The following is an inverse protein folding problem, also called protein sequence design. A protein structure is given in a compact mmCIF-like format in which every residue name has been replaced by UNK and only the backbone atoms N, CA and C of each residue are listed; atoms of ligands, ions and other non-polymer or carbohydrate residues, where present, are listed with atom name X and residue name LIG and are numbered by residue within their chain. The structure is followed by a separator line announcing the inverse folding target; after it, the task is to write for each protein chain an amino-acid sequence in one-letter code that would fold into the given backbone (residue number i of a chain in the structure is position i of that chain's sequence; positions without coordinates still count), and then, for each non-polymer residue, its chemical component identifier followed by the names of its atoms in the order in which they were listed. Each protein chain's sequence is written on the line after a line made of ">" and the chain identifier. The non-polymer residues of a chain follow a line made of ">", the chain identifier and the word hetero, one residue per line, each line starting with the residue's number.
data_IF_158033974177
#
_entry.id   IF_158033974177
#
_cell.length_a   1.000
_cell.length_b   1.000
_cell.length_c   1.000
_cell.angle_alpha   90.00
_cell.angle_beta   90.00
_cell.angle_gamma   90.00
#
_symmetry.space_group_name_H-M   'P 1'
#
loop_
_entity.id
_entity.type
_entity.pdbx_description
1 polymer ?
#
# COMPACT_ATOMS: atom_id res chain seq x y z
N UNK A 1 -20.07 18.34 -4.95
CA UNK A 1 -19.73 17.46 -3.93
C UNK A 1 -19.56 16.17 -3.73
N UNK A 2 -21.00 15.97 -4.19
CA UNK A 2 -21.11 14.39 -3.99
C UNK A 2 -19.82 13.29 -4.92
N UNK A 3 -20.04 14.13 -6.10
CA UNK A 3 -18.46 13.42 -7.37
C UNK A 3 -17.61 13.01 -6.63
N UNK A 4 -17.18 14.38 -5.89
CA UNK A 4 -15.73 14.39 -5.66
C UNK A 4 -15.77 13.33 -4.23
N UNK A 5 -16.43 13.37 -3.42
CA UNK A 5 -16.82 12.37 -2.69
C UNK A 5 -16.68 11.10 -2.58
N UNK A 6 -16.86 10.86 -3.98
CA UNK A 6 -17.25 9.30 -4.02
C UNK A 6 -15.96 9.28 -5.03
N UNK A 7 -15.49 10.11 -5.80
CA UNK A 7 -13.96 9.93 -6.42
C UNK A 7 -12.95 10.24 -5.01
N UNK A 8 -12.97 11.05 -4.02
CA UNK A 8 -12.23 10.64 -3.11
C UNK A 8 -12.60 9.02 -2.27
N UNK A 9 -13.52 8.65 -2.01
CA UNK A 9 -13.68 6.93 -1.17
C UNK A 9 -13.79 6.00 -2.16
N UNK A 10 -13.36 6.32 -3.63
CA UNK A 10 -12.92 5.25 -4.24
C UNK A 10 -11.51 5.19 -4.53
N UNK A 11 -10.51 6.55 -4.71
CA UNK A 11 -9.75 6.54 -4.37
C UNK A 11 -8.87 6.23 -2.64
N UNK A 12 -9.93 6.09 -1.69
CA UNK A 12 -9.24 5.75 -0.51
C UNK A 12 -9.65 4.36 -0.19
N UNK A 13 -10.05 3.51 -1.32
CA UNK A 13 -10.78 2.33 -1.13
C UNK A 13 -10.06 0.97 -2.27
N UNK A 14 -9.16 2.26 -2.72
CA UNK A 14 -8.45 1.16 -3.91
C UNK A 14 -6.85 0.77 -3.34
N UNK A 15 -6.47 0.66 -2.05
CA UNK A 15 -5.69 0.42 -1.49
C UNK A 15 -4.06 1.28 -2.40
N UNK A 16 -3.60 2.37 -1.61
CA UNK A 16 -3.16 3.53 -2.39
C UNK A 16 -1.59 2.87 -2.23
N UNK A 17 -0.93 2.66 -1.24
CA UNK A 17 0.33 1.40 -1.14
C UNK A 17 0.23 0.23 -2.22
N UNK A 18 -0.75 -0.37 -2.40
CA UNK A 18 -0.81 -1.28 -3.87
C UNK A 18 -0.42 -0.49 -4.70
N UNK A 19 -1.80 0.26 -4.90
CA UNK A 19 -1.24 1.22 -6.45
C UNK A 19 0.02 1.84 -7.13
N UNK A 20 1.09 2.66 -5.67
CA UNK A 20 2.27 3.58 -5.50
C UNK A 20 3.33 2.37 -5.97
N UNK A 21 3.13 1.39 -5.29
CA UNK A 21 4.16 0.42 -5.61
C UNK A 21 4.06 -0.94 -6.54
N UNK A 22 3.02 -0.71 -7.44
CA UNK A 22 2.70 -1.70 -8.60
C UNK A 22 2.63 -0.62 -9.73
N UNK A 23 2.96 0.46 -9.21
CA UNK A 23 3.64 1.60 -10.42
C UNK A 23 4.98 1.42 -10.54
N UNK A 24 5.48 1.88 -11.98
CA UNK A 24 6.55 2.45 -12.44
C UNK A 24 7.46 3.21 -11.55
N UNK A 25 7.06 4.12 -10.06
CA UNK A 25 7.15 4.73 -8.92
C UNK A 25 7.36 3.86 -8.31
N UNK A 26 7.37 2.95 -7.71
CA UNK A 26 6.66 1.40 -6.71
C UNK A 26 8.79 1.77 -5.61
N UNK A 27 8.98 2.19 -4.95
CA UNK A 27 10.40 2.85 -4.25
C UNK A 27 10.49 1.46 -3.06
N UNK A 28 9.65 1.18 -2.59
CA UNK A 28 10.11 0.36 -1.35
C UNK A 28 10.32 -1.39 -1.81
N UNK A 29 9.28 -1.42 -2.75
CA UNK A 29 9.38 -3.13 -2.95
C UNK A 29 8.84 -3.54 -4.44
N UNK A 30 8.62 -2.71 -5.51
CA UNK A 30 8.29 -3.32 -6.72
C UNK A 30 7.26 -3.81 -6.82
N UNK A 31 6.82 -4.79 -7.69
CA UNK A 31 6.28 -5.65 -8.00
C UNK A 31 6.85 -6.81 -7.17
N UNK A 32 5.98 -6.99 -5.60
CA UNK A 32 5.73 -8.26 -5.34
C UNK A 32 4.84 -8.49 -4.34
N UNK A 33 4.55 -9.60 -4.45
CA UNK A 33 3.24 -10.15 -3.70
C UNK A 33 3.08 -9.24 -2.35
N UNK A 34 1.93 -9.25 -2.35
CA UNK A 34 1.66 -7.98 -0.75
C UNK A 34 2.04 -7.58 -0.76
N UNK A 35 2.59 -6.25 -1.58
CA UNK A 35 3.50 -5.69 -0.83
C UNK A 35 2.88 -4.07 -0.28
N UNK A 36 1.36 -3.48 -0.69
CA UNK A 36 0.97 -2.53 -0.39
C UNK A 36 0.83 -3.40 1.39
N UNK A 37 0.16 -3.91 1.47
CA UNK A 37 0.11 -4.75 3.01
C UNK A 37 1.47 -4.41 3.96
N UNK A 38 2.65 -4.78 3.01
CA UNK A 38 3.81 -4.78 3.61
C UNK A 38 4.25 -3.13 3.81
N UNK A 39 4.07 -2.19 3.30
CA UNK A 39 4.01 -1.16 3.68
C UNK A 39 3.55 -0.29 4.55
N UNK A 40 1.97 -0.84 4.61
CA UNK A 40 0.89 -0.25 5.58
C UNK A 40 1.10 -0.87 6.60
N UNK A 41 1.63 -1.99 7.03
CA UNK A 41 1.95 -3.17 8.27
C UNK A 41 3.59 -2.02 8.82
N UNK A 42 4.42 -1.66 7.81
CA UNK A 42 5.79 -1.02 7.96
C UNK A 42 5.47 0.28 8.65
N UNK A 43 4.37 1.34 8.15
CA UNK A 43 4.20 2.56 8.29
C UNK A 43 3.41 2.69 10.10
N UNK A 44 2.85 1.40 10.27
CA UNK A 44 1.85 0.98 11.66
C UNK A 44 3.14 0.58 12.61
N UNK A 45 4.31 -0.55 12.18
CA UNK A 45 5.13 -0.71 12.99
C UNK A 45 6.16 0.66 13.53
N UNK A 46 6.41 1.62 12.26
CA UNK A 46 7.61 2.14 12.80
C UNK A 46 6.70 3.62 13.56
N UNK A 47 5.40 3.39 13.39
CA UNK A 47 4.90 4.05 14.22
C UNK A 47 4.89 3.87 15.69
N UNK A 48 4.79 2.72 16.12
CA UNK A 48 4.73 2.25 17.50
C UNK A 48 6.30 2.52 17.75
N UNK A 49 7.26 2.76 17.26
CA UNK A 49 8.80 2.28 18.07
C UNK A 49 8.92 3.90 18.18
N UNK A 50 9.30 4.12 19.56
CA UNK A 50 9.45 5.94 20.21
C UNK A 50 9.95 6.73 19.40
N UNK A 51 10.77 6.25 18.29
CA UNK A 51 10.64 7.36 17.50
C UNK A 51 10.12 7.96 16.34
N UNK A 52 9.19 7.69 16.33
CA UNK A 52 7.94 7.75 15.26
C UNK A 52 7.25 9.15 14.72
N UNK A 53 8.57 10.04 15.23
CA UNK A 53 8.62 11.64 14.37
C UNK A 53 6.98 11.93 13.27
N UNK A 54 7.67 12.08 12.20
CA UNK A 54 6.22 11.80 10.77
C UNK A 54 5.32 11.32 10.88
N UNK A 55 6.29 9.95 10.66
CA UNK A 55 5.35 8.67 10.17
C UNK A 55 3.91 8.28 11.72
N UNK A 56 4.22 8.86 12.57
CA UNK A 56 2.81 8.58 13.53
C UNK A 56 2.06 9.29 12.58
N UNK A 57 1.96 10.04 12.89
CA UNK A 57 0.40 11.10 12.08
C UNK A 57 0.26 10.31 10.47
N UNK A 58 0.98 9.80 9.75
CA UNK A 58 0.79 8.59 8.47
C UNK A 58 0.13 6.95 9.33
N UNK A 59 -0.05 6.75 10.42
CA UNK A 59 -0.37 5.57 11.19
C UNK A 59 -1.88 5.50 11.12
N UNK A 60 -2.87 6.08 11.37
CA UNK A 60 -4.11 5.97 11.40
C UNK A 60 -4.64 5.76 9.80
N UNK A 61 -4.14 6.70 8.61
CA UNK A 61 -4.53 5.88 7.11
C UNK A 61 -3.89 5.34 6.89
N UNK A 62 -2.67 4.49 7.21
CA UNK A 62 -2.28 3.29 6.82
C UNK A 62 -3.18 2.47 7.58
N UNK A 63 -3.39 2.30 8.41
CA UNK A 63 -4.35 1.22 9.50
C UNK A 63 -5.81 1.31 8.77
N UNK A 64 -6.17 2.40 7.91
CA UNK A 64 -7.50 2.48 7.16
C UNK A 64 -7.53 2.06 5.80
N UNK A 65 -6.04 2.40 5.17
CA UNK A 65 -5.94 1.82 3.95
C UNK A 65 -5.17 0.19 3.71
N UNK A 66 -4.84 -0.66 5.16
CA UNK A 66 -4.63 -1.96 4.93
C UNK A 66 -5.50 -2.93 4.41
N UNK A 67 -6.76 -3.10 5.17
CA UNK A 67 -7.87 -3.67 4.45
C UNK A 67 -7.88 -3.84 3.33
N UNK A 68 -7.70 -2.39 2.32
CA UNK A 68 -7.94 -2.21 1.17
C UNK A 68 -6.57 -2.38 -0.04
N UNK A 69 -5.53 -2.46 1.04
CA UNK A 69 -3.85 -2.66 0.42
C UNK A 69 -4.21 -4.15 -0.27
N UNK A 70 -4.81 -4.84 1.53
CA UNK A 70 -5.25 -6.35 1.43
C UNK A 70 -5.75 -7.09 -0.16
N UNK A 71 -7.28 -6.54 -0.25
CA UNK A 71 -7.82 -6.50 -1.25
C UNK A 71 -6.94 -6.32 -2.40
N UNK A 72 -6.82 -5.31 -2.20
CA UNK A 72 -5.95 -4.75 -3.75
C UNK A 72 -4.97 -5.56 -4.30
N UNK A 73 -3.81 -5.99 -3.34
CA UNK A 73 -2.48 -7.00 -3.80
C UNK A 73 -3.03 -8.55 -3.46
N UNK A 74 -3.89 -8.76 -3.33
CA UNK A 74 -5.19 -10.13 -3.67
C UNK A 74 -5.62 -9.93 -4.92
N UNK A 75 -6.59 -9.01 -5.36
CA UNK A 75 -6.72 -8.54 -6.78
C UNK A 75 -5.52 -8.81 -7.58
N UNK A 76 -4.14 -7.86 -7.66
CA UNK A 76 -3.34 -8.22 -8.51
C UNK A 76 -2.48 -9.21 -8.23
N UNK A 77 -2.90 -10.08 -7.13
CA UNK A 77 -1.37 -11.11 -6.83
C UNK A 77 -1.31 -11.90 -8.32
N UNK A 78 -2.30 -12.45 -9.34
CA UNK A 78 -1.92 -13.14 -10.68
C UNK A 78 -0.85 -12.39 -11.24
N UNK A 79 -0.93 -10.61 -11.41
CA UNK A 79 -0.51 -10.16 -12.06
C UNK A 79 0.74 -10.00 -12.03
N UNK A 80 1.12 -10.24 -10.25
CA UNK A 80 2.29 -9.46 -9.65
C UNK A 80 3.45 -10.77 -9.90
N UNK A 81 2.54 -12.26 -9.61
CA UNK A 81 3.04 -13.13 -10.17
C UNK A 81 4.08 -13.41 -11.13
N UNK A 82 3.18 -13.17 -12.27
CA UNK A 82 4.00 -13.62 -13.16
C UNK A 82 4.77 -12.83 -13.97
N UNK A 83 4.63 -11.20 -13.41
CA UNK A 83 5.76 -10.16 -14.11
C UNK A 83 6.77 -9.49 -13.01
N UNK A 84 6.64 -9.99 -11.25
CA UNK A 84 7.53 -9.91 -10.69
C UNK A 84 8.97 -10.49 -11.48
N UNK A 85 10.09 -9.42 -11.53
CA UNK A 85 10.98 -9.79 -11.62
C UNK A 85 12.17 -10.77 -10.74
N UNK A 86 12.56 -11.67 -10.68
CA UNK A 86 13.45 -12.09 -9.67
C UNK A 86 14.36 -11.34 -9.74
N UNK A 87 14.72 -10.34 -8.62
CA UNK A 87 16.08 -9.98 -8.18
C UNK A 87 17.03 -11.03 -8.38
N UNK A 88 18.10 -10.72 -9.50
CA UNK A 88 19.16 -11.73 -9.84
C UNK A 88 19.74 -11.73 -8.45
N UNK A 89 20.30 -13.04 -8.11
CA UNK A 89 21.32 -13.45 -6.87
C UNK A 89 22.04 -12.71 -6.24
#
# INVERSE_FOLDING_TARGET
>A
MRIVVTALAMALLTGCATINESSSYGHMCGLHPYCGVTVDMAIIKDSTTGNAGAMSALAPFAVIDLPFSFVADTLILPYTIFHMKEDDE
#
